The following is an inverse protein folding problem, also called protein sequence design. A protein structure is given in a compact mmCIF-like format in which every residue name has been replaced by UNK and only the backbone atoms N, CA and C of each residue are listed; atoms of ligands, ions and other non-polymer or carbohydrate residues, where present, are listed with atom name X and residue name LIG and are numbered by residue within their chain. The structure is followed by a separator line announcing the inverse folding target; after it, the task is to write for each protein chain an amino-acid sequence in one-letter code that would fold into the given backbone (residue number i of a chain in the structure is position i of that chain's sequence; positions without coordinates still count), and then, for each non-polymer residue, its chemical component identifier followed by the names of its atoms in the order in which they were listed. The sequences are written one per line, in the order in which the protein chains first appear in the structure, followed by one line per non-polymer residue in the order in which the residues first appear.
data_IF_522592740812
#
_entry.id   IF_522592740812
#
_cell.length_a   1.000
_cell.length_b   1.000
_cell.length_c   1.000
_cell.angle_alpha   90.00
_cell.angle_beta   90.00
_cell.angle_gamma   90.00
#
_symmetry.space_group_name_H-M   'P 1'
#
loop_
_entity.id
_entity.type
_entity.pdbx_description
1 polymer ?
#
# COMPACT_ATOMS: atom_id res chain seq x y z
N UNK A 1 -2.36 -7.71 0.05
CA UNK A 1 -2.45 -6.89 1.05
C UNK A 1 -3.84 -6.17 0.86
N UNK A 2 -4.51 -6.90 1.74
CA UNK A 2 -5.98 -6.18 1.22
C UNK A 2 -5.85 -4.78 1.44
N UNK A 3 -6.57 -4.10 0.49
CA UNK A 3 -6.26 -2.51 0.12
C UNK A 3 -7.61 -1.48 1.12
N UNK A 4 -7.74 -1.81 2.40
CA UNK A 4 -9.01 -1.50 2.82
C UNK A 4 -8.16 -0.96 4.19
N UNK A 5 -8.77 0.28 4.65
CA UNK A 5 -8.50 0.83 6.27
C UNK A 5 -9.73 0.89 6.84
N UNK A 6 -9.55 -0.30 8.05
CA UNK A 6 -10.85 -0.65 8.68
C UNK A 6 -10.93 0.13 9.75
N UNK A 7 -11.99 0.71 10.84
CA UNK A 7 -11.98 1.27 11.64
C UNK A 7 -13.18 0.35 12.79
N UNK A 8 -13.03 0.56 13.70
CA UNK A 8 -13.89 -0.07 14.80
C UNK A 8 -14.94 1.18 15.14
N UNK A 9 -16.74 0.52 14.99
CA UNK A 9 -17.36 1.36 15.13
C UNK A 9 -18.59 0.70 16.23
N UNK A 10 -18.91 1.79 16.94
CA UNK A 10 -19.76 0.86 18.14
C UNK A 10 -20.81 1.70 17.52
N UNK A 11 -21.95 0.20 17.56
CA UNK A 11 -23.98 0.60 17.20
C UNK A 11 -24.45 1.66 18.34
N UNK A 12 -25.34 2.82 18.19
CA UNK A 12 -25.97 3.03 19.23
C UNK A 12 -27.23 2.02 19.76
N UNK A 13 -27.46 1.81 19.04
CA UNK A 13 -28.93 0.62 19.10
C UNK A 13 -28.19 -0.59 20.25
N UNK A 14 -27.56 -1.40 19.61
CA UNK A 14 -27.20 -2.08 20.74
C UNK A 14 -25.59 -2.43 21.69
N UNK A 15 -25.31 -1.27 21.55
CA UNK A 15 -24.06 -0.29 21.70
C UNK A 15 -22.45 -1.86 21.65
N UNK A 16 -22.69 -3.12 20.36
CA UNK A 16 -22.04 -3.96 20.26
C UNK A 16 -21.36 -3.22 18.98
N UNK A 17 -19.42 -3.73 18.89
CA UNK A 17 -18.38 -3.15 18.30
C UNK A 17 -18.58 -4.08 17.24
N UNK A 18 -17.87 -3.65 16.14
CA UNK A 18 -17.60 -4.32 14.61
C UNK A 18 -16.58 -3.31 14.14
N UNK A 19 -16.14 -4.14 12.93
CA UNK A 19 -15.11 -3.38 11.94
C UNK A 19 -15.69 -3.39 11.05
N UNK A 20 -15.83 -1.89 10.39
CA UNK A 20 -15.78 -1.71 8.84
C UNK A 20 -14.84 -0.79 7.97
N UNK A 21 -15.10 -1.34 6.56
CA UNK A 21 -14.24 -0.29 5.66
C UNK A 21 -14.75 1.45 5.77
N UNK A 22 -13.13 2.33 6.35
CA UNK A 22 -13.32 3.62 6.57
C UNK A 22 -13.94 4.30 5.31
N UNK A 23 -14.19 3.49 3.49
CA UNK A 23 -14.78 4.10 2.80
C UNK A 23 -16.04 4.38 2.85
N UNK A 24 -16.91 3.57 3.70
CA UNK A 24 -17.84 3.32 3.30
C UNK A 24 -18.41 4.69 5.08
N UNK A 25 -17.58 4.72 6.41
CA UNK A 25 -17.71 5.18 7.33
C UNK A 25 -17.83 7.04 6.57
N UNK A 26 -19.08 8.09 6.62
CA UNK A 26 -19.00 9.22 5.79
C UNK A 26 -19.84 9.85 6.56
N UNK A 27 -19.55 10.68 7.24
CA UNK A 27 -21.38 11.69 7.34
C UNK A 27 -22.06 11.99 6.46
N UNK A 28 -23.55 11.77 6.82
CA UNK A 28 -24.59 11.78 6.28
C UNK A 28 -24.62 10.13 5.48
N UNK A 29 -23.90 9.32 6.16
CA UNK A 29 -24.28 8.08 5.51
C UNK A 29 -25.33 7.38 6.53
N UNK A 30 -25.39 6.33 6.00
CA UNK A 30 -25.80 4.49 7.23
C UNK A 30 -24.73 3.60 7.36
N UNK A 31 -24.85 3.05 8.61
CA UNK A 31 -23.73 2.13 8.71
C UNK A 31 -25.24 0.52 8.93
N UNK A 32 -24.81 -0.39 8.75
CA UNK A 32 -25.84 -1.51 9.48
C UNK A 32 -25.10 -2.34 10.26
N UNK A 33 -25.30 -2.75 11.30
CA UNK A 33 -24.80 -3.28 12.55
C UNK A 33 -24.84 -4.73 12.30
N UNK A 34 -23.82 -5.85 12.23
CA UNK A 34 -23.83 -7.52 12.23
C UNK A 34 -24.29 -7.81 13.70
N UNK A 35 -24.42 -7.02 14.68
CA UNK A 35 -24.75 -7.72 15.90
C UNK A 35 -26.37 -7.82 16.09
N UNK A 36 -27.07 -6.67 15.93
CA UNK A 36 -28.60 -6.29 15.75
C UNK A 36 -29.21 -6.29 14.69
N UNK A 37 -28.55 -6.12 13.85
CA UNK A 37 -29.17 -5.99 12.27
C UNK A 37 -30.00 -4.79 11.98
N UNK A 38 -29.42 -3.92 12.73
CA UNK A 38 -30.40 -2.22 13.03
C UNK A 38 -29.31 -1.35 11.66
N UNK A 39 -29.68 -0.81 10.60
CA UNK A 39 -29.37 0.30 10.28
C UNK A 39 -29.84 1.60 10.36
N UNK A 40 -27.77 2.05 10.91
CA UNK A 40 -28.24 3.66 11.84
C UNK A 40 -27.65 4.70 10.55
N UNK A 41 -28.03 5.52 10.86
CA UNK A 41 -27.67 7.07 10.65
C UNK A 41 -26.16 7.43 10.84
N UNK A 42 -25.00 8.04 10.03
CA UNK A 42 -23.62 8.07 10.53
C UNK A 42 -23.24 9.88 10.57
N UNK A 43 -24.34 10.03 11.10
CA UNK A 43 -24.63 11.59 11.49
C UNK A 43 -23.50 12.10 13.01
N UNK A 44 -22.89 13.22 13.09
CA UNK A 44 -22.60 13.76 14.03
C UNK A 44 -23.41 14.23 15.56
N UNK A 45 -24.21 13.87 15.72
CA UNK A 45 -25.30 13.66 16.84
C UNK A 45 -24.85 13.09 18.11
N UNK A 46 -24.05 12.06 17.43
CA UNK A 46 -23.50 11.35 18.85
C UNK A 46 -22.41 11.04 19.13
N UNK A 47 -21.77 11.43 20.22
CA UNK A 47 -20.24 11.24 20.27
C UNK A 47 -19.48 9.81 19.86
N UNK A 48 -19.78 8.68 20.13
CA UNK A 48 -19.45 7.52 19.49
C UNK A 48 -19.33 7.29 17.93
N UNK A 49 -20.12 7.76 17.28
CA UNK A 49 -20.10 8.62 16.09
C UNK A 49 -19.43 9.44 15.51
N UNK A 50 -19.22 10.20 16.15
CA UNK A 50 -18.44 11.22 15.96
C UNK A 50 -16.96 10.92 15.51
N UNK A 51 -16.61 9.74 16.75
CA UNK A 51 -15.50 9.97 17.08
C UNK A 51 -14.81 8.39 15.89
N UNK A 52 -16.12 7.90 15.54
CA UNK A 52 -16.04 6.64 14.42
C UNK A 52 -15.78 7.27 13.20
N UNK A 53 -16.51 8.44 13.08
CA UNK A 53 -15.80 9.43 11.97
C UNK A 53 -14.49 9.90 11.76
N UNK A 54 -14.12 10.64 12.66
CA UNK A 54 -13.04 11.13 13.29
C UNK A 54 -11.94 9.87 12.70
N UNK A 55 -11.76 8.85 13.33
CA UNK A 55 -11.39 7.34 13.36
C UNK A 55 -10.87 7.28 11.42
N UNK A 56 -12.45 7.23 10.71
CA UNK A 56 -12.48 6.62 9.23
C UNK A 56 -11.92 8.16 9.02
N UNK A 57 -11.95 9.10 9.13
CA UNK A 57 -10.95 10.86 8.32
C UNK A 57 -9.71 10.28 8.57
N UNK A 58 -9.30 10.26 9.55
CA UNK A 58 -7.62 9.73 9.47
C UNK A 58 -7.27 8.50 9.09
N UNK A 59 -8.38 7.28 9.35
CA UNK A 59 -7.52 6.15 8.53
C UNK A 59 -7.55 6.35 6.83
N UNK A 60 -8.33 7.13 6.10
CA UNK A 60 -8.86 7.38 4.69
C UNK A 60 -7.33 8.34 4.56
N UNK A 61 -6.94 9.30 5.26
CA UNK A 61 -5.55 10.29 5.00
C UNK A 61 -3.80 9.46 5.24
N UNK A 62 -4.21 8.53 5.76
CA UNK A 62 -2.97 7.59 5.94
C UNK A 62 -2.97 6.63 4.62
N UNK A 63 -4.41 6.03 4.32
CA UNK A 63 -4.07 5.28 3.23
C UNK A 63 -3.94 5.97 2.17
N UNK A 64 -4.33 7.88 1.80
CA UNK A 64 -3.59 8.16 0.89
C UNK A 64 -2.52 8.70 0.90
N UNK A 65 -1.85 8.81 2.24
CA UNK A 65 -0.68 9.05 2.50
C UNK A 65 0.17 8.22 1.80
N UNK A 66 0.64 7.00 2.58
CA UNK A 66 0.46 5.63 1.57
C UNK A 66 1.27 5.42 0.19
N UNK A 67 -0.17 5.76 -0.10
CA UNK A 67 -0.76 5.66 -1.68
C UNK A 67 0.81 6.73 -2.47
N UNK A 68 0.51 7.81 -2.19
CA UNK A 68 1.49 8.69 -2.54
C UNK A 68 3.11 8.70 -2.45
N UNK A 69 2.90 8.11 -0.96
CA UNK A 69 4.61 7.32 -0.68
C UNK A 69 5.04 6.70 -2.05
N UNK A 70 4.03 5.63 -2.08
CA UNK A 70 4.42 4.57 -2.62
C UNK A 70 4.65 5.09 -4.52
N UNK A 71 3.86 5.63 -5.11
CA UNK A 71 3.66 6.71 -6.01
C UNK A 71 4.72 7.70 -6.33
N UNK A 72 5.81 8.08 -5.65
CA UNK A 72 6.56 9.22 -5.51
C UNK A 72 7.63 7.97 -5.68
N UNK A 73 8.05 6.80 -5.02
CA UNK A 73 9.12 5.88 -5.49
C UNK A 73 8.50 4.93 -6.32
N UNK A 74 7.58 4.78 -7.20
CA UNK A 74 7.82 4.93 -8.49
C UNK A 74 7.73 5.49 -10.03
N UNK A 75 8.07 6.79 -9.28
CA UNK A 75 8.38 7.66 -10.11
C UNK A 75 10.02 7.75 -10.38
N UNK A 76 10.77 7.51 -10.31
CA UNK A 76 12.67 6.98 -10.15
C UNK A 76 11.89 6.48 -11.67
N UNK A 77 11.74 6.50 -12.95
CA UNK A 77 12.20 6.09 -13.97
C UNK A 77 13.53 5.21 -13.93
N UNK A 78 13.37 3.75 -13.47
CA UNK A 78 14.94 3.03 -13.65
C UNK A 78 16.05 3.99 -14.75
N UNK A 79 16.87 4.41 -14.20
CA UNK A 79 17.51 4.91 -15.39
C UNK A 79 17.56 3.70 -16.78
N UNK A 80 17.30 4.48 -17.67
CA UNK A 80 17.27 3.88 -18.75
C UNK A 80 18.35 2.68 -18.90
N UNK A 81 18.08 1.68 -18.81
CA UNK A 81 19.45 0.25 -18.72
C UNK A 81 20.15 0.93 -19.93
N UNK A 82 21.17 1.27 -19.81
CA UNK A 82 22.80 1.45 -20.65
C UNK A 82 22.17 0.52 -21.91
N UNK A 83 22.35 0.69 -23.45
CA UNK A 83 21.60 -0.26 -23.62
C UNK A 83 22.76 -0.72 -23.94
N UNK A 84 22.93 -2.77 -23.60
CA UNK A 84 23.97 -3.33 -24.05
C UNK A 84 24.60 -2.87 -25.34
N UNK A 85 25.58 -2.62 -25.99
CA UNK A 85 25.97 -2.65 -27.14
C UNK A 85 26.87 -4.26 -27.57
N UNK A 86 26.40 -4.54 -28.72
CA UNK A 86 27.80 -5.29 -29.21
C UNK A 86 29.13 -5.10 -28.84
N UNK A 87 29.78 -4.06 -28.65
CA UNK A 87 31.37 -3.82 -27.85
C UNK A 87 30.96 -4.03 -26.16
N UNK A 88 30.17 -4.31 -25.79
CA UNK A 88 30.26 -4.61 -24.39
C UNK A 88 30.69 -5.97 -24.47
N UNK A 89 29.52 -6.53 -25.28
CA UNK A 89 29.47 -8.12 -25.55
C UNK A 89 30.91 -8.33 -25.89
N UNK A 90 31.90 -7.80 -26.63
CA UNK A 90 32.78 -8.02 -27.39
C UNK A 90 34.13 -7.97 -26.23
N UNK A 91 33.81 -6.73 -25.31
CA UNK A 91 34.67 -6.99 -24.34
C UNK A 91 34.45 -7.77 -22.98
N UNK A 92 33.78 -8.38 -22.75
CA UNK A 92 33.37 -9.13 -21.72
C UNK A 92 34.10 -10.52 -22.57
N UNK A 93 33.76 -10.70 -23.44
CA UNK A 93 35.02 -11.91 -24.53
C UNK A 93 36.24 -11.79 -24.13
N UNK A 94 36.82 -10.75 -24.54
CA UNK A 94 38.10 -10.77 -24.60
C UNK A 94 38.58 -10.44 -23.08
N UNK A 95 37.89 -10.39 -22.01
CA UNK A 95 38.46 -10.18 -20.48
C UNK A 95 38.15 -11.18 -20.08
N UNK A 96 37.35 -12.56 -20.63
CA UNK A 96 36.95 -13.97 -20.42
C UNK A 96 38.37 -14.51 -20.76
N UNK A 97 38.59 -14.33 -22.32
CA UNK A 97 39.94 -14.79 -22.67
C UNK A 97 41.38 -14.71 -22.13
N UNK A 98 41.60 -13.38 -21.87
CA UNK A 98 42.63 -13.31 -21.14
C UNK A 98 42.57 -14.01 -19.50
N UNK A 99 41.54 -14.26 -18.77
CA UNK A 99 41.16 -14.85 -17.58
C UNK A 99 41.80 -16.01 -17.61
N UNK A 100 41.03 -17.14 -18.90
CA UNK A 100 41.34 -18.24 -19.74
C UNK A 100 42.90 -18.27 -19.47
N UNK A 101 43.55 -17.49 -20.39
CA UNK A 101 45.46 -17.70 -20.64
C UNK A 101 46.21 -17.62 -18.88
N UNK A 102 45.91 -16.66 -18.32
CA UNK A 102 46.16 -16.47 -17.50
C UNK A 102 46.13 -17.89 -16.30
N UNK A 103 44.83 -18.50 -16.30
CA UNK A 103 44.60 -19.81 -15.66
C UNK A 103 45.17 -21.10 -16.43
N UNK A 104 45.81 -21.25 -17.47
CA UNK A 104 46.16 -21.80 -18.21
C UNK A 104 48.11 -21.94 -18.20
N UNK A 105 48.10 -20.60 -17.96
CA UNK A 105 49.79 -20.43 -17.59
C UNK A 105 49.91 -20.49 -16.20
N UNK A 106 48.97 -21.04 -15.69
CA UNK A 106 49.37 -20.60 -13.84
C UNK A 106 49.45 -22.43 -13.42
N UNK A 107 48.94 -23.33 -14.40
CA UNK A 107 49.33 -24.68 -14.48
C UNK A 107 50.38 -25.44 -15.07
N UNK A 108 51.32 -25.00 -15.33
CA UNK A 108 52.46 -25.11 -16.18
C UNK A 108 53.45 -24.67 -15.24
#
# INVERSE_FOLDING_TARGET
MSAYALVSVACPNCRGQFQERAKLLRSGGQAWCPHCEALFALDDTSEPIRRTLALARDARRRRRQRIAELRSGWSEEPEPAKPLLMSDVLRALDDLLVRMDALATRKG
#
